data_IF_572810544234
#
_entry.id   IF_572810544234
#
_cell.length_a   1.000
_cell.length_b   1.000
_cell.length_c   1.000
_cell.angle_alpha   90.00
_cell.angle_beta   90.00
_cell.angle_gamma   90.00
#
_symmetry.space_group_name_H-M   'P 1'
#
loop_
_entity.id
_entity.type
_entity.pdbx_description
1 polymer ?
#
# COMPACT_ATOMS: atom_id res chain seq x y z
N UNK A 1 -34.64 -8.45 -9.17
CA UNK A 1 -33.64 -9.05 -9.62
C UNK A 1 -32.62 -8.98 -8.99
N UNK A 2 -31.47 -10.31 -8.85
CA UNK A 2 -30.47 -10.68 -8.09
C UNK A 2 -29.17 -9.89 -8.80
N UNK A 3 -28.53 -9.31 -8.01
CA UNK A 3 -27.33 -8.99 -8.68
C UNK A 3 -26.23 -9.07 -7.73
N UNK A 4 -25.85 -10.63 -7.48
CA UNK A 4 -25.05 -10.75 -6.45
C UNK A 4 -23.83 -10.76 -7.41
N UNK A 5 -23.69 -11.37 -8.44
CA UNK A 5 -22.43 -11.30 -9.51
C UNK A 5 -22.17 -9.90 -9.77
N UNK A 6 -23.04 -8.78 -10.18
CA UNK A 6 -22.74 -7.63 -10.55
C UNK A 6 -21.78 -6.62 -9.18
N UNK A 7 -22.45 -7.11 -8.09
CA UNK A 7 -21.74 -6.45 -7.17
C UNK A 7 -20.52 -6.85 -6.82
N UNK A 8 -20.15 -8.36 -7.05
CA UNK A 8 -18.98 -8.92 -6.79
C UNK A 8 -18.09 -8.76 -8.10
N UNK A 9 -18.37 -7.93 -9.25
CA UNK A 9 -18.00 -7.66 -10.39
C UNK A 9 -17.42 -6.44 -10.12
N UNK A 10 -18.59 -5.39 -9.52
CA UNK A 10 -17.70 -4.14 -9.35
C UNK A 10 -16.94 -4.13 -8.18
N UNK A 11 -17.03 -4.59 -6.94
CA UNK A 11 -16.36 -4.28 -6.30
C UNK A 11 -14.67 -4.90 -6.74
N UNK A 12 -14.58 -6.28 -7.52
CA UNK A 12 -13.11 -6.45 -8.40
C UNK A 12 -12.88 -5.18 -8.87
N UNK A 13 -13.43 -4.55 -9.88
CA UNK A 13 -13.18 -3.40 -10.99
C UNK A 13 -12.78 -2.53 -10.03
N UNK A 14 -13.51 -2.17 -8.86
CA UNK A 14 -12.81 -0.72 -8.02
C UNK A 14 -11.25 -1.24 -7.12
N UNK A 15 -11.50 -2.49 -6.61
CA UNK A 15 -9.91 -2.78 -5.39
C UNK A 15 -9.18 -3.39 -7.08
N UNK A 16 -9.25 -3.52 -8.10
CA UNK A 16 -7.76 -3.42 -8.97
C UNK A 16 -7.59 -1.98 -9.52
N UNK A 17 -8.66 -1.04 -9.61
CA UNK A 17 -7.86 0.53 -9.86
C UNK A 17 -7.64 0.47 -8.42
N UNK A 18 -8.01 0.96 -7.50
CA UNK A 18 -6.85 1.64 -6.29
C UNK A 18 -5.62 0.61 -5.69
N UNK A 19 -6.03 -0.90 -6.18
CA UNK A 19 -4.38 -1.50 -6.08
C UNK A 19 -3.27 -0.74 -7.00
N UNK A 20 -3.78 -0.59 -8.12
CA UNK A 20 -2.51 -0.17 -8.87
C UNK A 20 -2.22 1.82 -8.89
N UNK A 21 -3.34 2.31 -8.14
CA UNK A 21 -3.16 3.50 -8.11
C UNK A 21 -2.16 3.57 -6.49
N UNK A 22 -2.61 2.65 -5.82
CA UNK A 22 -1.20 2.90 -4.58
C UNK A 22 -0.34 2.27 -5.00
N UNK A 23 -0.13 1.48 -5.33
CA UNK A 23 1.16 0.68 -6.24
C UNK A 23 2.09 1.82 -6.72
N UNK A 24 1.27 2.88 -7.61
CA UNK A 24 1.83 3.85 -7.88
C UNK A 24 2.19 4.99 -7.36
N UNK A 25 1.92 5.18 -5.67
CA UNK A 25 1.82 6.36 -4.99
C UNK A 25 3.33 5.62 -4.60
N UNK A 26 3.29 4.10 -4.27
CA UNK A 26 4.39 3.58 -3.27
C UNK A 26 5.44 3.33 -3.89
N UNK A 27 5.25 3.38 -4.77
CA UNK A 27 6.84 3.82 -6.33
C UNK A 27 7.45 4.90 -6.02
N UNK A 28 6.50 6.25 -6.29
CA UNK A 28 7.19 7.29 -5.92
C UNK A 28 7.54 7.68 -5.07
N UNK A 29 7.13 7.18 -3.77
CA UNK A 29 7.58 6.95 -2.11
C UNK A 29 8.98 6.64 -2.04
N UNK A 30 9.12 5.21 -3.10
CA UNK A 30 10.22 4.73 -2.83
C UNK A 30 11.49 5.32 -4.03
N UNK A 31 10.91 6.03 -5.23
CA UNK A 31 11.88 6.78 -5.70
C UNK A 31 11.93 7.55 -5.34
N UNK A 32 11.42 9.04 -4.50
CA UNK A 32 11.88 9.75 -3.57
C UNK A 32 13.17 9.62 -2.46
N UNK A 33 12.60 8.28 -1.57
CA UNK A 33 13.38 7.81 -0.82
C UNK A 33 14.94 7.51 -1.64
N UNK A 34 14.92 6.67 -2.76
CA UNK A 34 16.04 6.90 -3.74
C UNK A 34 17.12 8.02 -3.62
N UNK A 35 15.92 9.19 -4.21
CA UNK A 35 16.52 10.39 -4.67
C UNK A 35 17.45 10.88 -3.46
N UNK A 36 16.37 10.96 -2.06
CA UNK A 36 17.23 11.82 -0.75
C UNK A 36 18.43 10.89 -0.58
N UNK A 37 18.44 9.42 -0.92
CA UNK A 37 19.73 8.59 -0.02
C UNK A 37 20.93 8.82 -1.15
N UNK A 38 20.39 9.24 -2.46
CA UNK A 38 21.61 9.31 -3.71
C UNK A 38 22.43 10.80 -3.10
N UNK A 39 21.60 11.99 -2.60
CA UNK A 39 21.90 13.54 -2.69
C UNK A 39 22.78 13.19 -0.93
N UNK A 40 22.46 11.79 -0.18
CA UNK A 40 23.18 11.76 0.88
C UNK A 40 23.99 10.71 1.80
N UNK A 41 24.74 10.19 0.05
CA UNK A 41 25.38 9.00 0.65
C UNK A 41 26.69 9.11 1.56
N UNK A 42 27.08 10.02 1.68
CA UNK A 42 28.11 10.64 2.93
C UNK A 42 27.80 11.52 3.92
N UNK A 43 26.44 11.72 4.17
CA UNK A 43 25.83 11.64 5.59
C UNK A 43 25.97 10.62 6.81
N UNK A 44 26.99 10.75 7.08
CA UNK A 44 27.52 9.72 8.45
C UNK A 44 26.54 10.47 9.85
N UNK A 45 25.68 9.35 10.28
CA UNK A 45 24.76 9.71 11.61
C UNK A 45 25.33 8.10 12.41
N UNK A 46 24.73 8.62 13.78
CA UNK A 46 24.89 7.32 14.46
C UNK A 46 23.65 6.24 13.95
N UNK A 47 23.81 4.98 14.22
CA UNK A 47 23.29 4.17 14.07
C UNK A 47 22.63 3.56 15.41
N UNK A 48 21.48 3.00 15.45
CA UNK A 48 21.20 3.23 17.32
C UNK A 48 20.16 1.44 17.09
N UNK A 49 20.58 0.95 18.23
CA UNK A 49 19.75 -0.45 18.92
C UNK A 49 18.87 -0.25 20.07
N UNK A 50 18.44 -0.36 20.32
CA UNK A 50 17.54 -0.18 21.88
C UNK A 50 17.54 1.17 22.36
N UNK A 51 17.58 2.13 21.31
CA UNK A 51 18.12 3.59 21.81
C UNK A 51 19.00 3.72 22.09
N UNK A 52 19.67 3.19 21.88
CA UNK A 52 21.72 3.24 22.34
C UNK A 52 22.13 3.22 21.18
N UNK A 53 23.20 4.14 21.44
CA UNK A 53 24.04 4.35 20.41
C UNK A 53 24.77 3.16 20.01
N UNK A 54 24.57 3.01 18.36
CA UNK A 54 25.07 1.28 17.84
C UNK A 54 26.60 1.83 16.69
N UNK A 55 26.77 1.70 15.69
CA UNK A 55 27.37 1.68 14.89
C UNK A 55 27.23 2.78 14.33
N UNK A 56 28.30 3.31 13.75
CA UNK A 56 28.25 4.45 12.58
C UNK A 56 26.99 3.91 11.21
N UNK A 57 26.74 4.77 10.85
CA UNK A 57 25.90 4.26 9.24
C UNK A 57 25.79 5.67 8.28
N UNK A 58 25.50 5.79 7.56
CA UNK A 58 24.88 6.91 6.80
C UNK A 58 23.39 7.00 7.04
N UNK A 59 22.91 7.93 6.25
CA UNK A 59 21.41 8.61 6.26
C UNK A 59 21.11 7.67 4.74
N UNK A 60 21.60 7.46 3.85
CA UNK A 60 21.37 6.57 2.66
C UNK A 60 21.03 5.49 3.18
N UNK A 61 21.82 4.82 3.75
CA UNK A 61 22.11 3.19 4.38
C UNK A 61 20.55 3.27 4.88
N UNK A 62 20.31 4.51 6.05
CA UNK A 62 19.14 4.14 7.22
C UNK A 62 17.50 4.12 5.75
N UNK A 63 17.92 5.21 5.14
CA UNK A 63 16.72 5.69 4.39
C UNK A 63 16.31 4.30 3.32
N UNK A 64 17.40 4.06 2.73
CA UNK A 64 17.79 2.72 2.28
C UNK A 64 16.59 1.33 2.15
N UNK A 65 16.96 0.98 3.35
CA UNK A 65 16.81 -0.23 4.24
C UNK A 65 14.91 0.20 3.89
N UNK A 66 14.63 1.36 4.19
CA UNK A 66 13.11 1.34 3.88
C UNK A 66 12.28 1.49 2.65
N UNK A 67 12.79 1.96 1.52
CA UNK A 67 12.88 1.95 0.73
C UNK A 67 12.84 0.45 0.10
N UNK A 68 13.19 -0.48 0.51
CA UNK A 68 13.87 -1.93 -0.22
C UNK A 68 12.48 -2.65 0.29
N UNK A 69 11.71 -1.89 2.42
CA UNK A 69 10.35 -2.67 2.86
C UNK A 69 9.72 -2.23 2.02
N UNK A 70 9.35 -0.93 2.03
CA UNK A 70 8.31 -0.61 0.77
C UNK A 70 8.27 -1.07 -0.92
N UNK A 71 9.42 -1.41 -1.32
CA UNK A 71 9.64 -1.73 -2.82
C UNK A 71 8.73 -3.53 -2.31
N UNK A 72 9.06 -4.05 -1.63
CA UNK A 72 8.64 -5.65 -1.11
C UNK A 72 7.02 -5.33 -1.04
N UNK A 73 6.56 -4.36 -0.48
CA UNK A 73 5.34 -4.23 -0.28
C UNK A 73 4.52 -4.34 -1.92
N UNK A 74 5.22 -3.95 -2.26
CA UNK A 74 4.72 -2.85 -4.00
C UNK A 74 4.63 -4.14 -4.87
N UNK A 75 5.55 -4.86 -4.37
CA UNK A 75 5.09 -6.60 -4.94
C UNK A 75 4.34 -7.69 -4.33
N UNK A 76 4.16 -7.12 -3.39
CA UNK A 76 2.86 -8.34 -2.04
C UNK A 76 1.66 -7.85 -2.66
N UNK A 77 1.35 -5.96 -3.15
CA UNK A 77 0.32 -5.58 -3.18
C UNK A 77 -0.20 -5.75 -5.12
N UNK A 78 0.64 -6.18 -5.68
CA UNK A 78 0.04 -6.26 -7.01
C UNK A 78 0.08 -7.84 -7.53
N UNK A 79 0.65 -8.41 -6.25
CA UNK A 79 0.37 -9.70 -6.56
C UNK A 79 -0.87 -10.38 -6.45
N UNK A 80 -1.21 -9.55 -5.22
CA UNK A 80 -3.25 -9.63 -5.55
C UNK A 80 -4.38 -9.19 -6.68
N UNK A 81 -3.17 -9.05 -7.46
CA UNK A 81 -4.41 -8.66 -9.02
C UNK A 81 -4.28 -10.08 -9.27
N UNK A 82 -3.82 -10.70 -8.92
CA UNK A 82 -3.98 -12.11 -9.72
C UNK A 82 -5.40 -12.75 -8.99
N UNK A 83 -5.78 -12.79 -8.03
CA UNK A 83 -6.96 -12.78 -7.42
C UNK A 83 -7.77 -12.29 -7.27
N UNK A 84 -7.90 -10.72 -7.74
CA UNK A 84 -8.91 -9.55 -7.94
C UNK A 84 -9.12 -9.72 -9.48
N UNK A 85 -8.21 -10.08 -10.60
CA UNK A 85 -8.06 -10.00 -11.33
C UNK A 85 -8.75 -11.03 -12.83
N UNK A 86 -9.96 -11.48 -11.83
CA UNK A 86 -10.96 -12.77 -11.98
C UNK A 86 -12.82 -12.22 -11.59
N UNK A 87 -13.24 -12.67 -13.44
CA UNK A 87 -14.16 -12.18 -13.47
C UNK A 87 -15.66 -12.92 -12.98
N UNK A 88 -16.25 -12.48 -12.18
CA UNK A 88 -17.52 -13.25 -11.56
C UNK A 88 -19.00 -13.13 -12.51
N UNK A 89 -18.88 -12.42 -13.58
CA UNK A 89 -19.96 -11.67 -14.13
C UNK A 89 -20.83 -13.03 -14.64
N UNK A 90 -22.12 -13.35 -14.90
CA UNK A 90 -22.52 -14.18 -15.80
C UNK A 90 -22.94 -15.55 -14.90
N UNK A 91 -22.51 -15.38 -13.33
CA UNK A 91 -22.86 -16.42 -12.61
C UNK A 91 -24.11 -16.49 -11.82
N UNK A 92 -24.94 -15.16 -12.11
CA UNK A 92 -26.38 -14.75 -11.95
C UNK A 92 -26.01 -14.87 -10.05
N UNK A 93 -27.21 -15.09 -9.78
CA UNK A 93 -27.71 -15.17 -7.93
C UNK A 93 -26.69 -16.00 -7.37
N UNK A 94 -26.27 -16.83 -7.97
CA UNK A 94 -25.13 -18.03 -7.63
C UNK A 94 -24.68 -19.65 -8.37
N UNK A 95 -25.69 -20.10 -9.33
CA UNK A 95 -25.84 -21.33 -10.30
C UNK A 95 -25.76 -20.87 -11.51
N UNK A 96 -25.61 -19.73 -11.79
CA UNK A 96 -25.38 -19.82 -13.80
C UNK A 96 -26.58 -19.45 -13.82
N UNK A 97 -26.72 -19.49 -14.93
CA UNK A 97 -28.02 -19.01 -15.85
C UNK A 97 -28.62 -19.63 -17.43
N UNK A 98 -29.53 -20.40 -17.77
CA UNK A 98 -29.97 -20.79 -19.25
C UNK A 98 -29.38 -20.63 -20.10
N UNK A 99 -29.41 -18.59 -20.12
CA UNK A 99 -29.61 -18.01 -20.70
C UNK A 99 -28.54 -18.11 -21.81
N UNK A 100 -28.14 -17.80 -23.08
CA UNK A 100 -26.86 -18.01 -23.99
C UNK A 100 -25.87 -16.87 -23.81
N UNK A 101 -25.65 -16.70 -23.02
CA UNK A 101 -24.51 -15.42 -22.44
C UNK A 101 -23.48 -16.12 -22.55
N UNK A 102 -21.88 -15.14 -23.00
CA UNK A 102 -21.09 -15.26 -23.39
C UNK A 102 -20.03 -14.95 -22.06
N UNK A 103 -19.85 -15.22 -21.44
CA UNK A 103 -18.57 -14.99 -19.97
C UNK A 103 -17.57 -14.52 -20.51
N UNK A 104 -16.63 -15.23 -21.44
CA UNK A 104 -15.77 -15.08 -21.87
C UNK A 104 -15.45 -13.89 -22.14
N UNK A 105 -16.16 -13.62 -23.21
CA UNK A 105 -16.37 -12.04 -23.88
C UNK A 105 -16.61 -10.90 -22.80
N UNK A 106 -17.43 -11.34 -22.25
CA UNK A 106 -17.74 -10.02 -20.58
C UNK A 106 -16.83 -10.01 -19.85
N UNK A 107 -15.85 -10.97 -20.31
CA UNK A 107 -14.62 -10.93 -19.12
C UNK A 107 -13.85 -10.18 -19.82
N UNK A 108 -13.81 -10.54 -20.77
CA UNK A 108 -12.62 -9.52 -22.24
C UNK A 108 -12.68 -8.17 -22.30
N UNK A 109 -14.01 -7.82 -22.21
CA UNK A 109 -14.85 -6.67 -22.41
C UNK A 109 -14.55 -6.17 -20.93
N UNK A 110 -14.39 -5.99 -19.96
CA UNK A 110 -14.18 -5.86 -18.91
C UNK A 110 -12.64 -5.73 -18.31
N UNK A 111 -12.06 -6.15 -18.77
CA UNK A 111 -10.23 -6.38 -18.64
C UNK A 111 -10.58 -7.45 -17.88
N UNK A 112 -10.82 -8.37 -17.53
CA UNK A 112 -10.42 -9.41 -17.13
C UNK A 112 -9.74 -10.39 -17.65
N UNK A 113 -8.38 -11.19 -16.72
CA UNK A 113 -7.64 -12.34 -17.22
C UNK A 113 -8.54 -13.56 -17.29
N UNK A 114 -9.51 -13.66 -16.71
CA UNK A 114 -9.90 -14.97 -16.61
C UNK A 114 -11.43 -15.14 -16.15
N UNK A 115 -12.40 -15.97 -16.38
CA UNK A 115 -13.44 -16.13 -16.33
C UNK A 115 -13.19 -17.00 -14.76
N UNK A 116 -14.45 -16.96 -13.80
CA UNK A 116 -13.92 -17.38 -12.25
C UNK A 116 -14.80 -18.67 -12.83
N UNK A 117 -14.73 -19.97 -13.07
CA UNK A 117 -14.91 -21.26 -13.48
C UNK A 117 -16.38 -21.71 -12.73
N UNK A 118 -16.33 -21.75 -11.13
CA UNK A 118 -17.57 -22.17 -10.20
C UNK A 118 -18.33 -20.80 -9.91
N UNK A 119 -19.80 -21.01 -10.52
CA UNK A 119 -20.64 -19.87 -10.15
C UNK A 119 -20.64 -19.27 -8.65
N UNK A 120 -20.70 -20.45 -7.82
CA UNK A 120 -21.14 -20.26 -6.30
C UNK A 120 -19.67 -19.43 -5.44
N UNK A 121 -18.84 -20.10 -6.33
CA UNK A 121 -17.45 -19.10 -5.89
C UNK A 121 -17.63 -17.49 -6.10
N UNK A 122 -17.68 -17.47 -7.26
CA UNK A 122 -17.72 -16.29 -8.02
C UNK A 122 -18.70 -15.05 -7.27
N UNK A 123 -19.60 -15.34 -6.75
CA UNK A 123 -20.46 -14.57 -6.19
C UNK A 123 -19.88 -14.58 -4.84
N UNK A 124 -20.03 -15.49 -3.75
CA UNK A 124 -19.56 -15.82 -2.56
C UNK A 124 -18.22 -15.35 -2.27
N UNK A 125 -17.16 -15.71 -2.42
CA UNK A 125 -15.79 -15.52 -2.25
C UNK A 125 -15.46 -14.15 -2.07
N UNK A 126 -14.67 -13.98 -0.70
CA UNK A 126 -14.44 -12.73 -0.43
C UNK A 126 -12.59 -12.66 -0.27
N UNK A 127 -12.47 -13.94 -0.31
CA UNK A 127 -10.97 -14.31 0.24
C UNK A 127 -9.86 -12.88 -0.01
N UNK A 128 -10.21 -12.84 -1.81
CA UNK A 128 -8.89 -11.49 -2.27
C UNK A 128 -9.30 -10.04 -1.33
N UNK A 129 -10.06 -9.96 -0.82
CA UNK A 129 -10.98 -9.34 0.44
C UNK A 129 -9.75 -8.61 1.63
N UNK A 130 -9.76 -10.08 2.12
CA UNK A 130 -9.39 -10.55 3.19
C UNK A 130 -7.57 -10.01 3.28
N UNK A 131 -6.92 -11.32 1.49
CA UNK A 131 -5.73 -11.10 1.64
C UNK A 131 -5.36 -9.47 0.83
N UNK A 132 -5.93 -8.86 0.42
CA UNK A 132 -5.35 -7.09 -0.19
C UNK A 132 -5.71 -6.31 1.50
N UNK A 133 -6.60 -6.44 2.40
CA UNK A 133 -6.77 -5.87 3.32
C UNK A 133 -5.37 -6.26 4.81
N UNK A 134 -5.04 -7.57 4.72
CA UNK A 134 -3.87 -7.96 4.81
C UNK A 134 -2.56 -7.38 4.69
N UNK A 135 -2.30 -7.75 3.18
CA UNK A 135 -1.59 -6.63 2.71
C UNK A 135 -1.74 -4.93 3.04
N UNK A 136 -2.75 -4.44 3.16
CA UNK A 136 -2.51 -2.68 3.78
C UNK A 136 -2.12 -2.91 4.47
N UNK A 137 -2.29 -4.12 5.72
CA UNK A 137 -1.99 -3.67 6.89
C UNK A 137 -0.30 -3.63 6.95
N UNK A 138 0.27 -4.65 6.24
CA UNK A 138 1.75 -4.82 6.45
C UNK A 138 2.55 -3.61 6.24
N UNK A 139 1.82 -2.62 5.06
CA UNK A 139 2.10 -1.38 4.57
C UNK A 139 2.29 -0.47 5.22
N UNK A 140 0.62 -0.63 6.26
CA UNK A 140 0.84 0.30 7.26
C UNK A 140 1.89 0.31 8.89
N UNK A 141 2.26 -0.96 8.70
CA UNK A 141 3.36 -1.35 9.64
C UNK A 141 4.44 -0.53 9.69
N UNK A 142 4.69 -0.81 7.77
CA UNK A 142 6.01 -0.21 7.96
C UNK A 142 6.09 1.46 7.56
N UNK A 143 5.07 2.12 6.80
CA UNK A 143 4.59 3.44 7.19
C UNK A 143 4.57 4.04 9.06
N UNK A 144 4.02 2.66 9.24
CA UNK A 144 4.14 3.45 11.34
C UNK A 144 5.58 3.71 11.46
N UNK A 145 6.24 2.98 10.85
CA UNK A 145 7.80 2.87 11.55
C UNK A 145 8.60 3.91 10.78
N UNK A 146 8.19 4.20 9.41
CA UNK A 146 9.45 5.36 9.25
C UNK A 146 8.65 6.99 9.96
N UNK A 147 7.50 6.99 9.97
CA UNK A 147 6.77 8.16 10.85
C UNK A 147 7.25 7.85 12.15
N UNK A 148 7.32 7.18 13.00
CA UNK A 148 7.97 7.24 13.91
C UNK A 148 9.77 7.81 14.04
N UNK A 149 10.20 6.94 13.31
CA UNK A 149 11.34 7.48 13.01
C UNK A 149 11.47 8.99 12.87
N UNK A 150 11.03 9.53 11.96
CA UNK A 150 10.92 11.06 11.62
C UNK A 150 10.41 11.89 12.96
N UNK A 151 9.56 11.51 13.87
CA UNK A 151 9.02 11.69 15.05
C UNK A 151 10.17 11.83 16.22
N UNK A 152 10.56 10.79 16.03
CA UNK A 152 12.32 10.88 16.79
C UNK A 152 13.22 12.00 16.67
N UNK A 153 13.61 11.78 15.11
CA UNK A 153 14.33 12.17 14.71
C UNK A 153 14.09 13.76 15.09
N UNK A 154 13.01 14.44 15.03
CA UNK A 154 12.86 16.07 14.91
C UNK A 154 12.64 16.16 16.14
N UNK A 155 12.98 15.52 17.00
CA UNK A 155 12.83 15.94 18.58
C UNK A 155 14.21 16.64 18.96
N UNK A 156 14.05 17.50 19.88
CA UNK A 156 14.82 18.05 20.63
C UNK A 156 16.32 17.05 20.69
N UNK A 157 16.32 16.40 21.31
CA UNK A 157 17.01 14.93 21.95
C UNK A 157 17.99 14.08 20.55
N UNK A 158 17.17 14.21 19.62
CA UNK A 158 18.08 13.89 18.48
C UNK A 158 18.11 14.97 17.49
N UNK A 159 17.79 15.73 17.14
CA UNK A 159 17.80 16.93 16.29
C UNK A 159 18.19 16.50 14.72
N UNK A 160 18.13 15.36 14.32
CA UNK A 160 18.53 15.35 13.13
C UNK A 160 18.27 15.78 12.16
N UNK A 161 17.06 16.06 12.04
CA UNK A 161 15.85 16.50 10.79
C UNK A 161 14.69 17.94 11.75
N UNK A 162 14.70 18.67 10.58
CA UNK A 162 13.63 19.58 10.49
C UNK A 162 12.65 19.58 9.75
N UNK A 163 11.42 19.60 10.32
CA UNK A 163 10.23 19.53 9.46
C UNK A 163 10.12 20.72 9.13
N UNK A 164 9.40 20.87 8.01
CA UNK A 164 8.72 22.25 7.38
C UNK A 164 7.58 22.76 8.33
N UNK A 165 7.79 23.70 8.24
CA UNK A 165 6.02 24.23 8.76
C UNK A 165 4.77 23.71 8.91
N UNK A 166 4.68 23.42 7.37
CA UNK A 166 3.32 23.08 6.07
C UNK A 166 3.44 21.68 7.00
N UNK A 167 4.28 21.29 7.82
CA UNK A 167 4.17 19.65 7.99
C UNK A 167 3.89 20.02 9.53
N UNK A 168 3.97 20.75 10.22
CA UNK A 168 3.78 20.76 11.79
C UNK A 168 2.52 21.29 12.28
N UNK A 169 2.19 20.96 13.48
CA UNK A 169 1.21 21.61 14.04
C UNK A 169 2.00 22.57 15.21
N UNK A 170 1.40 23.93 15.50
CA UNK A 170 1.93 24.45 16.72
C UNK A 170 1.01 24.23 17.92
N UNK A 171 1.68 24.13 19.41
CA UNK A 171 1.00 24.56 20.89
C UNK A 171 0.12 25.50 20.57
N UNK A 172 -1.00 25.25 21.04
CA UNK A 172 -2.15 26.13 21.34
C UNK A 172 -2.18 26.95 22.99
N UNK A 173 -0.48 26.90 23.46
CA UNK A 173 -0.36 27.62 24.84
C UNK A 173 1.24 28.17 24.28
N UNK A 174 2.11 27.52 23.89
CA UNK A 174 3.68 27.70 23.43
C UNK A 174 3.67 27.83 22.55
N UNK A 175 3.78 29.08 22.01
CA UNK A 175 3.57 29.18 20.10
C UNK A 175 5.59 29.22 19.73
N UNK A 176 6.10 28.91 20.52
CA UNK A 176 7.61 28.29 19.84
C UNK A 176 7.17 26.58 19.72
N UNK A 177 6.74 26.40 20.50
CA UNK A 177 6.63 24.50 19.86
C UNK A 177 6.35 24.11 18.58
N UNK A 178 6.67 23.69 18.14
CA UNK A 178 6.57 22.29 16.66
C UNK A 178 6.23 21.07 16.84
N UNK A 179 4.98 20.80 16.63
CA UNK A 179 4.69 19.18 16.80
C UNK A 179 4.45 18.57 15.56
N UNK A 180 5.64 17.32 15.53
CA UNK A 180 5.64 16.44 14.45
C UNK A 180 4.77 15.56 14.44
N UNK A 181 3.51 16.15 13.88
CA UNK A 181 2.14 15.63 13.89
C UNK A 181 1.63 14.98 12.69
#
# INVERSE_FOLDING_TARGET
RSRNDEVATCIRLRLRKEVLELAEEMLQLVNTMAKIASENHDTIMPGYTHLQHAQPTTLAHHIMGHAESLGRDVERILGCLDRINRCPLGAAAFASTGFPIDRSRTAELLGFEEVMQNSMDAVSGRDFLLETASVLANIMIEMSRISEELVLWSSTEFGFIELSDQYASTSSIMPQKKNPD
#
